data_IF_739776603804
#
_entry.id   IF_739776603804
#
_cell.length_a   1.000
_cell.length_b   1.000
_cell.length_c   1.000
_cell.angle_alpha   90.00
_cell.angle_beta   90.00
_cell.angle_gamma   90.00
#
_symmetry.space_group_name_H-M   'P 1'
#
loop_
_entity.id
_entity.type
_entity.pdbx_description
1 polymer ?
#
# COMPACT_ATOMS: atom_id res chain seq x y z
N UNK A 1 -31.08 37.60 18.27
CA UNK A 1 -30.09 37.68 19.98
C UNK A 1 -30.44 39.04 20.40
N UNK A 2 -30.91 38.99 21.58
CA UNK A 2 -30.24 40.82 22.40
C UNK A 2 -29.91 40.25 23.84
N UNK A 3 -28.60 41.22 23.90
CA UNK A 3 -28.03 40.67 25.14
C UNK A 3 -27.71 42.17 25.64
N UNK A 4 -28.38 42.46 26.86
CA UNK A 4 -28.10 43.41 28.14
C UNK A 4 -26.82 43.79 28.94
N UNK A 5 -25.98 44.14 28.82
CA UNK A 5 -24.79 44.57 29.20
C UNK A 5 -25.44 45.41 30.72
N UNK A 6 -25.21 45.60 31.98
CA UNK A 6 -25.55 46.02 32.71
C UNK A 6 -24.49 47.86 32.74
N UNK A 7 -24.76 48.60 33.37
CA UNK A 7 -23.69 49.63 33.90
C UNK A 7 -22.57 49.56 34.66
N UNK A 8 -21.27 49.42 33.57
CA UNK A 8 -20.38 49.31 34.48
C UNK A 8 -19.94 47.65 34.87
N UNK A 9 -20.84 46.91 33.86
CA UNK A 9 -20.16 45.64 34.07
C UNK A 9 -19.30 45.20 32.40
N UNK A 10 -19.14 44.06 32.39
CA UNK A 10 -18.88 43.59 31.24
C UNK A 10 -19.55 41.99 31.02
N UNK A 11 -19.75 41.81 30.15
CA UNK A 11 -20.73 40.14 29.86
C UNK A 11 -19.69 40.15 28.46
N UNK A 12 -19.77 38.43 28.37
CA UNK A 12 -18.93 37.79 27.69
C UNK A 12 -20.02 36.97 26.53
N UNK A 13 -19.59 37.28 25.37
CA UNK A 13 -20.57 36.72 24.47
C UNK A 13 -18.76 36.01 23.88
N UNK A 14 -20.17 33.83 23.48
CA UNK A 14 -18.31 33.31 23.30
C UNK A 14 -19.21 32.17 22.10
N UNK A 15 -18.82 31.86 21.01
CA UNK A 15 -18.67 31.37 19.84
C UNK A 15 -18.62 30.13 20.28
N UNK A 16 -19.52 28.77 19.87
CA UNK A 16 -18.79 27.23 20.07
C UNK A 16 -19.47 26.82 19.06
N UNK A 17 -18.33 25.95 18.82
CA UNK A 17 -18.61 24.93 17.69
C UNK A 17 -18.54 23.54 17.73
N UNK A 18 -19.53 22.74 16.83
CA UNK A 18 -19.14 21.49 16.86
C UNK A 18 -19.25 20.64 16.03
N UNK A 19 -17.76 19.89 15.14
CA UNK A 19 -18.12 19.21 14.14
C UNK A 19 -19.12 17.74 14.07
N UNK A 20 -19.67 17.69 13.16
CA UNK A 20 -20.96 16.00 13.02
C UNK A 20 -20.02 15.38 11.67
N UNK A 21 -19.05 15.48 11.03
CA UNK A 21 -18.82 15.12 9.86
C UNK A 21 -16.96 15.11 10.45
N UNK A 22 -16.43 14.47 9.20
CA UNK A 22 -14.89 14.42 9.28
C UNK A 22 -14.54 15.97 8.89
N UNK A 23 -13.01 16.54 9.73
CA UNK A 23 -12.56 17.50 9.34
C UNK A 23 -11.50 17.46 8.91
N UNK A 24 -10.53 18.59 8.30
CA UNK A 24 -9.10 18.55 7.53
C UNK A 24 -8.36 19.02 8.76
N UNK A 25 -7.15 18.43 9.45
CA UNK A 25 -6.00 18.79 10.20
C UNK A 25 -5.86 19.97 9.48
N UNK A 26 -5.52 20.55 10.63
CA UNK A 26 -4.78 22.39 10.15
C UNK A 26 -5.97 22.86 9.05
N UNK A 27 -6.86 22.54 9.61
CA UNK A 27 -7.86 24.00 8.64
C UNK A 27 -7.89 24.98 9.79
N UNK A 28 -8.11 26.02 9.53
CA UNK A 28 -8.31 27.40 9.87
C UNK A 28 -9.46 28.06 10.21
N UNK A 29 -9.99 27.75 10.88
CA UNK A 29 -11.49 29.23 10.74
C UNK A 29 -11.16 30.57 11.19
N UNK A 30 -11.97 31.18 10.44
CA UNK A 30 -11.82 32.32 10.53
C UNK A 30 -13.57 33.27 11.02
N UNK A 31 -13.64 33.83 11.92
CA UNK A 31 -14.91 34.83 11.96
C UNK A 31 -14.79 36.29 11.49
N UNK A 32 -16.07 36.51 11.15
CA UNK A 32 -16.02 38.21 11.35
C UNK A 32 -16.91 38.57 12.04
N UNK A 33 -16.92 39.56 12.55
CA UNK A 33 -18.09 40.44 13.22
C UNK A 33 -18.83 41.29 12.10
N UNK A 34 -19.99 40.39 11.72
CA UNK A 34 -20.40 41.47 10.07
C UNK A 34 -20.67 42.76 10.70
N UNK A 35 -21.71 43.18 11.99
CA UNK A 35 -22.08 44.39 12.53
C UNK A 35 -22.56 44.02 13.61
N UNK A 36 -22.67 45.28 14.81
CA UNK A 36 -23.89 45.14 15.76
C UNK A 36 -24.67 46.30 16.02
N UNK A 37 -25.30 46.27 16.40
CA UNK A 37 -26.15 47.64 16.61
C UNK A 37 -26.96 48.01 17.93
N UNK A 38 -26.50 48.73 18.59
CA UNK A 38 -27.02 49.26 20.23
C UNK A 38 -28.07 50.02 20.11
N UNK A 39 -29.24 49.71 20.87
CA UNK A 39 -31.21 50.39 21.30
C UNK A 39 -30.26 52.13 21.13
N UNK A 40 -31.09 52.33 20.26
CA UNK A 40 -30.89 54.36 20.26
C UNK A 40 -31.46 54.70 21.69
N UNK A 41 -32.97 54.71 21.54
CA UNK A 41 -33.61 55.55 22.99
C UNK A 41 -33.28 54.40 24.50
N UNK A 42 -32.73 55.31 24.87
CA UNK A 42 -32.79 54.79 27.19
C UNK A 42 -31.71 53.74 26.80
N UNK A 43 -30.76 53.29 26.05
CA UNK A 43 -29.37 52.59 26.28
C UNK A 43 -28.25 53.79 25.86
N UNK A 44 -27.14 53.27 26.14
CA UNK A 44 -25.53 53.82 25.64
C UNK A 44 -25.48 53.20 23.97
N UNK A 45 -24.85 54.08 23.44
CA UNK A 45 -24.34 53.21 22.47
C UNK A 45 -22.74 52.99 22.24
N UNK A 46 -22.73 52.47 21.59
CA UNK A 46 -21.18 51.54 21.00
C UNK A 46 -20.34 53.39 20.72
N UNK A 47 -19.24 53.33 21.33
CA UNK A 47 -18.08 54.56 21.44
C UNK A 47 -17.37 54.68 19.47
N UNK A 48 -17.61 53.90 18.75
CA UNK A 48 -16.94 53.19 18.27
C UNK A 48 -17.83 52.21 16.87
N UNK A 49 -18.56 52.26 15.89
CA UNK A 49 -18.81 51.80 15.39
C UNK A 49 -17.64 50.44 15.25
N UNK A 50 -18.17 49.03 15.48
CA UNK A 50 -17.89 48.04 15.29
C UNK A 50 -17.98 47.27 13.84
N UNK A 51 -16.70 47.38 13.19
CA UNK A 51 -16.27 47.39 11.77
C UNK A 51 -15.39 46.65 11.57
N UNK A 52 -15.59 44.82 11.43
CA UNK A 52 -14.56 44.11 10.72
C UNK A 52 -13.95 43.42 12.12
N UNK A 53 -14.11 43.23 13.01
CA UNK A 53 -13.57 42.48 14.31
C UNK A 53 -13.37 41.33 13.34
N UNK A 54 -11.98 40.46 13.06
CA UNK A 54 -11.89 39.01 12.88
C UNK A 54 -11.42 38.32 14.07
N UNK A 55 -11.89 36.81 13.85
CA UNK A 55 -10.70 36.29 14.74
C UNK A 55 -9.48 36.33 14.82
N UNK A 56 -8.26 35.66 15.29
CA UNK A 56 -7.35 35.56 15.05
C UNK A 56 -6.97 34.36 14.28
N UNK A 57 -6.17 34.44 13.39
CA UNK A 57 -5.84 33.13 12.60
C UNK A 57 -4.01 33.36 12.09
N UNK A 58 -3.22 33.79 13.44
CA UNK A 58 -1.82 33.58 13.49
C UNK A 58 -1.41 32.68 14.22
N UNK A 59 -0.20 31.63 13.64
CA UNK A 59 -0.18 30.57 14.41
C UNK A 59 -1.51 29.68 14.42
N UNK A 60 -1.27 28.80 15.62
CA UNK A 60 -1.99 27.94 16.12
C UNK A 60 -3.68 28.28 16.29
N UNK A 61 -3.83 29.73 16.28
CA UNK A 61 -5.16 30.66 16.97
C UNK A 61 -6.37 29.78 15.87
N UNK A 62 -7.69 29.44 16.47
CA UNK A 62 -8.51 28.92 15.43
C UNK A 62 -8.24 27.83 14.25
N UNK A 63 -7.29 27.10 14.33
CA UNK A 63 -6.66 25.92 13.49
C UNK A 63 -7.61 24.75 14.45
N UNK A 64 -7.82 23.46 13.01
CA UNK A 64 -8.43 22.75 13.57
C UNK A 64 -7.13 21.46 13.95
N UNK A 65 -7.16 21.32 14.92
CA UNK A 65 -6.08 20.08 15.47
C UNK A 65 -6.49 18.66 15.74
N UNK A 66 -5.92 17.80 14.65
CA UNK A 66 -6.50 15.96 14.90
C UNK A 66 -5.18 15.84 15.32
N UNK A 67 -5.32 14.76 16.51
CA UNK A 67 -4.11 13.88 17.12
C UNK A 67 -4.17 13.14 16.78
N UNK A 68 -3.61 12.04 15.97
CA UNK A 68 -3.25 10.56 15.98
C UNK A 68 -3.54 9.97 16.84
N UNK A 69 -4.74 8.82 16.78
CA UNK A 69 -4.87 7.90 18.55
C UNK A 69 -4.47 6.30 17.93
N UNK A 70 -4.58 6.31 16.50
CA UNK A 70 -4.65 4.92 15.61
C UNK A 70 -4.45 4.75 14.38
N UNK A 71 -3.75 3.86 13.68
CA UNK A 71 -3.41 3.67 12.51
C UNK A 71 -4.81 3.17 11.07
N UNK A 72 -4.85 3.53 10.03
CA UNK A 72 -5.70 2.75 9.12
C UNK A 72 -4.87 2.44 7.86
N UNK A 73 -5.29 1.82 6.79
CA UNK A 73 -4.59 1.64 5.81
C UNK A 73 -5.16 2.63 4.71
N UNK A 74 -4.65 3.65 4.27
CA UNK A 74 -4.41 4.50 2.92
C UNK A 74 -4.67 3.76 2.10
N UNK A 75 -3.74 2.55 1.51
CA UNK A 75 -3.40 2.17 0.84
C UNK A 75 -3.61 0.41 1.48
N UNK A 76 -5.24 -0.24 1.10
CA UNK A 76 -4.95 -2.02 0.90
C UNK A 76 -4.39 -2.33 1.05
N UNK A 77 -3.46 -3.67 0.94
CA UNK A 77 -3.31 -4.61 0.03
C UNK A 77 -3.89 -5.22 -0.82
N UNK A 78 -3.32 -5.69 -1.92
CA UNK A 78 -3.93 -6.40 -2.73
C UNK A 78 -3.26 -7.77 -3.57
N UNK A 79 -4.39 -8.97 -4.49
CA UNK A 79 -3.68 -10.31 -4.76
C UNK A 79 -2.40 -9.77 -5.04
N UNK A 80 -1.44 -10.89 -4.81
CA UNK A 80 -0.23 -10.19 -5.21
C UNK A 80 0.89 -12.54 -5.31
N UNK A 81 0.83 -12.18 -6.66
CA UNK A 81 1.97 -13.39 -6.95
C UNK A 81 3.43 -13.84 -5.76
N UNK A 82 3.36 -14.88 -5.33
CA UNK A 82 4.34 -15.45 -4.54
C UNK A 82 5.90 -14.61 -5.15
N UNK A 83 6.60 -14.51 -4.15
CA UNK A 83 7.91 -13.70 -4.69
C UNK A 83 7.81 -11.96 -5.35
N UNK A 84 6.93 -11.50 -5.77
CA UNK A 84 6.85 -10.55 -5.99
C UNK A 84 6.51 -9.87 -4.96
N UNK A 85 7.09 -8.46 -5.38
CA UNK A 85 6.46 -6.72 -4.40
C UNK A 85 5.31 -6.79 -4.81
N UNK A 86 4.39 -6.57 -3.40
CA UNK A 86 3.05 -6.18 -3.71
C UNK A 86 3.21 -4.63 -4.27
N UNK A 87 1.73 -4.54 -5.44
CA UNK A 87 2.04 -3.49 -5.89
C UNK A 87 0.10 -3.18 -6.35
N UNK A 88 -0.47 -1.98 -6.29
CA UNK A 88 0.60 -0.98 -5.37
C UNK A 88 1.05 -0.75 -4.13
N UNK A 89 2.07 -0.68 -3.62
CA UNK A 89 2.75 -0.47 -2.02
C UNK A 89 1.55 -0.01 -0.95
N UNK A 90 1.76 -1.08 0.07
CA UNK A 90 0.73 -0.59 0.80
C UNK A 90 0.84 0.77 1.63
N UNK A 91 0.03 1.25 2.35
CA UNK A 91 0.29 2.59 3.12
C UNK A 91 -0.54 2.59 3.80
N UNK A 92 -0.12 3.38 5.27
CA UNK A 92 -0.61 3.14 6.43
C UNK A 92 -0.41 5.06 6.90
N UNK A 93 -1.67 5.31 7.58
CA UNK A 93 -2.46 6.36 7.67
C UNK A 93 -2.47 7.17 9.25
N UNK A 94 -1.85 7.59 9.80
CA UNK A 94 -2.27 8.21 11.52
C UNK A 94 -3.33 8.66 11.31
N UNK A 95 -4.51 8.32 12.22
CA UNK A 95 -5.72 9.16 12.30
C UNK A 95 -6.34 8.88 13.68
N UNK A 96 -7.29 9.94 14.30
CA UNK A 96 -7.85 10.48 15.03
C UNK A 96 -8.86 9.30 15.64
N UNK A 97 -9.19 9.07 16.56
CA UNK A 97 -10.66 8.26 16.80
C UNK A 97 -11.93 8.03 15.98
N UNK A 98 -11.89 9.33 15.07
CA UNK A 98 -13.29 9.36 14.02
C UNK A 98 -12.77 9.53 12.99
N UNK A 99 -11.05 8.62 12.51
CA UNK A 99 -10.77 8.88 11.14
C UNK A 99 -10.35 9.37 10.20
N UNK A 100 -10.05 10.76 11.02
CA UNK A 100 -9.75 12.31 10.41
C UNK A 100 -7.76 12.26 10.79
N UNK A 101 -7.17 12.55 9.59
CA UNK A 101 -5.83 12.14 9.17
C UNK A 101 -5.05 13.22 10.11
N UNK A 102 -4.08 12.94 11.14
CA UNK A 102 -3.47 13.64 11.25
C UNK A 102 -1.83 14.18 10.52
N UNK A 103 -2.12 15.78 10.13
CA UNK A 103 -1.31 15.58 8.70
C UNK A 103 0.25 15.75 9.62
N UNK A 104 0.52 15.98 10.64
CA UNK A 104 1.55 16.30 11.30
C UNK A 104 2.30 15.45 12.08
N UNK A 105 1.67 14.35 11.77
CA UNK A 105 2.25 12.76 12.23
C UNK A 105 3.30 12.37 11.54
N UNK A 106 4.58 12.39 12.17
CA UNK A 106 6.19 12.08 11.45
C UNK A 106 7.03 11.28 11.60
N UNK A 107 5.83 10.27 12.84
CA UNK A 107 7.15 9.34 14.04
C UNK A 107 7.03 7.59 13.03
N UNK A 108 8.09 7.34 12.18
CA UNK A 108 7.55 5.52 11.65
C UNK A 108 7.82 4.89 12.98
N UNK A 109 8.47 5.02 14.13
CA UNK A 109 9.40 4.06 14.87
C UNK A 109 8.20 3.02 15.80
N UNK A 110 8.49 1.91 15.15
CA UNK A 110 7.99 0.68 15.95
C UNK A 110 6.67 0.82 14.94
N UNK A 111 6.24 1.28 13.72
CA UNK A 111 4.97 0.64 12.78
C UNK A 111 5.50 -0.14 12.36
N UNK A 112 4.59 -1.62 11.91
CA UNK A 112 5.20 -2.84 11.62
C UNK A 112 4.33 -3.49 11.32
N UNK A 113 4.43 -4.16 9.83
CA UNK A 113 3.36 -5.04 9.29
C UNK A 113 3.41 -6.34 9.32
N UNK A 114 3.07 -7.32 9.72
CA UNK A 114 2.70 -8.97 9.73
C UNK A 114 1.47 -8.98 9.10
N UNK A 115 1.54 -10.44 8.75
CA UNK A 115 1.03 -11.45 7.83
C UNK A 115 0.25 -12.26 8.61
N UNK A 116 -0.93 -12.32 8.70
CA UNK A 116 -2.32 -13.82 9.09
C UNK A 116 -1.75 -14.96 8.60
N UNK A 117 -1.22 -15.20 7.57
CA UNK A 117 -0.42 -16.13 7.02
C UNK A 117 0.09 -16.03 5.87
N UNK A 118 1.58 -16.81 5.90
CA UNK A 118 2.93 -16.86 5.09
C UNK A 118 3.37 -15.70 5.93
N UNK A 119 5.03 -16.45 5.53
CA UNK A 119 6.10 -15.75 6.15
C UNK A 119 6.32 -15.14 4.95
N UNK A 120 6.29 -13.19 5.64
CA UNK A 120 6.85 -12.17 4.55
C UNK A 120 8.41 -11.99 4.36
N UNK A 121 8.83 -12.03 3.40
CA UNK A 121 10.00 -11.64 3.51
C UNK A 121 10.91 -10.63 4.36
N UNK A 122 11.98 -10.90 5.13
CA UNK A 122 11.94 -9.54 6.12
C UNK A 122 11.18 -9.68 7.27
N UNK A 123 9.94 -10.15 7.42
CA UNK A 123 8.73 -10.01 8.81
C UNK A 123 9.58 -9.77 10.27
N UNK A 124 9.30 -8.87 10.69
CA UNK A 124 7.83 -7.79 10.40
C UNK A 124 8.37 -7.01 9.21
N UNK A 125 7.76 -6.13 8.27
CA UNK A 125 7.91 -5.07 7.54
C UNK A 125 7.84 -3.66 8.06
N UNK A 126 8.96 -3.11 8.08
CA UNK A 126 8.88 -1.46 8.43
C UNK A 126 7.95 -0.83 7.41
N UNK A 127 7.37 0.30 8.41
CA UNK A 127 6.41 1.55 7.54
C UNK A 127 7.85 2.59 7.27
N UNK A 128 7.33 3.55 6.52
CA UNK A 128 8.98 4.27 5.79
C UNK A 128 7.89 5.49 6.58
N UNK A 129 8.83 6.63 7.35
CA UNK A 129 8.60 7.75 7.56
C UNK A 129 7.01 8.47 7.08
N UNK A 130 6.24 9.34 7.59
CA UNK A 130 5.05 9.24 7.47
C UNK A 130 4.98 11.17 7.11
N UNK A 131 4.75 11.35 5.70
CA UNK A 131 4.77 12.69 5.53
C UNK A 131 2.75 13.01 5.29
N UNK A 132 2.69 13.76 5.49
CA UNK A 132 1.01 14.31 5.71
C UNK A 132 0.30 13.29 6.35
N UNK A 133 0.88 12.79 7.57
CA UNK A 133 -0.10 11.37 8.52
C UNK A 133 0.07 10.54 7.84
N UNK A 134 0.97 10.24 6.43
CA UNK A 134 0.65 8.92 5.76
C UNK A 134 2.28 8.25 5.37
N UNK A 135 2.54 6.81 5.89
CA UNK A 135 4.00 6.12 6.06
C UNK A 135 3.44 5.02 4.66
N UNK A 136 4.24 4.64 3.69
CA UNK A 136 4.41 3.84 3.26
C UNK A 136 5.29 2.23 3.36
N UNK A 137 4.71 1.33 3.31
CA UNK A 137 5.39 0.04 3.55
C UNK A 137 6.58 -0.19 3.20
N UNK A 138 7.55 -0.72 2.76
CA UNK A 138 8.80 -1.24 2.51
C UNK A 138 8.22 -2.33 1.17
N UNK A 139 8.95 -2.99 0.62
CA UNK A 139 8.23 -4.37 0.16
C UNK A 139 7.84 -5.70 0.56
N UNK A 140 6.51 -5.97 0.55
CA UNK A 140 6.18 -6.94 1.15
C UNK A 140 5.70 -7.96 0.28
N UNK A 141 6.78 -9.08 0.13
CA UNK A 141 6.84 -10.38 -0.66
C UNK A 141 6.47 -11.44 0.17
N UNK A 142 5.40 -11.95 -0.52
CA UNK A 142 5.19 -13.25 -0.34
C UNK A 142 5.96 -14.50 -0.44
N UNK A 143 6.71 -15.72 0.66
CA UNK A 143 7.53 -16.27 0.41
C UNK A 143 6.60 -17.98 0.55
N UNK A 144 5.63 -17.90 1.35
CA UNK A 144 4.84 -19.42 1.67
C UNK A 144 3.84 -19.20 0.51
N UNK A 145 3.30 -20.49 0.71
CA UNK A 145 2.39 -21.31 -0.55
C UNK A 145 0.81 -20.30 -0.49
N UNK A 146 0.36 -20.47 -1.91
CA UNK A 146 -0.92 -20.09 -2.11
C UNK A 146 -1.76 -20.24 -1.12
N UNK A 147 -2.22 -19.01 -0.95
CA UNK A 147 -3.36 -19.03 0.31
C UNK A 147 -4.09 -17.87 0.16
N UNK A 148 -5.73 -18.30 0.30
CA UNK A 148 -6.89 -17.88 0.01
C UNK A 148 -6.89 -16.85 1.24
N UNK A 149 -7.55 -15.68 1.19
CA UNK A 149 -8.36 -14.43 2.71
C UNK A 149 -7.00 -14.48 3.70
N UNK A 150 -5.86 -13.86 3.43
CA UNK A 150 -4.23 -13.55 4.10
C UNK A 150 -4.84 -11.94 4.42
N UNK A 151 -4.59 -11.38 5.95
CA UNK A 151 -4.64 -10.53 5.71
C UNK A 151 -3.68 -9.73 6.67
N UNK A 152 -3.38 -8.28 6.21
CA UNK A 152 -1.96 -7.90 6.81
C UNK A 152 -2.41 -7.23 8.10
N UNK A 153 -1.80 -7.01 9.23
CA UNK A 153 -1.81 -6.65 10.62
C UNK A 153 -0.41 -5.07 10.46
N UNK A 154 -0.61 -4.12 11.01
CA UNK A 154 -0.03 -2.99 11.32
C UNK A 154 -0.28 -2.80 13.34
N UNK A 155 0.71 -2.79 13.49
CA UNK A 155 1.00 -2.50 14.59
C UNK A 155 1.78 -1.52 15.01
N UNK A 156 1.68 -0.69 15.77
CA UNK A 156 2.39 0.49 16.32
C UNK A 156 2.04 1.13 17.42
N UNK A 157 2.85 2.22 18.28
CA UNK A 157 2.80 2.63 19.24
C UNK A 157 1.67 3.57 19.52
N UNK A 158 0.71 3.90 18.80
CA UNK A 158 -0.22 5.51 19.11
C UNK A 158 -1.15 4.87 20.34
N UNK A 159 -1.42 5.34 21.27
CA UNK A 159 -1.80 5.28 22.43
C UNK A 159 -1.58 3.72 23.40
N UNK A 160 -0.26 3.76 23.28
CA UNK A 160 0.38 2.17 24.09
C UNK A 160 0.10 1.31 23.54
N UNK A 161 -0.06 1.57 21.93
CA UNK A 161 -0.01 0.01 21.27
C UNK A 161 -1.71 0.10 20.70
N UNK A 162 -1.34 -0.14 19.18
CA UNK A 162 -2.20 -0.07 18.39
C UNK A 162 -2.27 -1.27 17.29
N UNK A 163 -3.37 -1.87 16.99
CA UNK A 163 -3.08 -2.78 16.03
C UNK A 163 -4.43 -3.01 15.10
N UNK A 164 -4.15 -2.76 13.52
CA UNK A 164 -5.41 -2.52 12.68
C UNK A 164 -4.84 -3.75 11.74
N UNK A 165 -6.09 -4.46 11.24
CA UNK A 165 -6.09 -5.35 10.64
C UNK A 165 -7.02 -4.73 8.80
N UNK A 166 -6.32 -5.38 8.05
CA UNK A 166 -6.31 -5.13 6.61
C UNK A 166 -7.60 -5.91 5.95
N UNK A 167 -8.24 -5.48 4.99
CA UNK A 167 -9.11 -6.38 4.22
C UNK A 167 -8.51 -7.75 3.62
N UNK A 168 -9.22 -8.67 3.81
CA UNK A 168 -8.39 -9.42 2.91
C UNK A 168 -8.21 -9.94 1.13
N UNK A 169 -6.71 -10.41 1.19
CA UNK A 169 -6.51 -10.57 -0.13
C UNK A 169 -5.68 -11.88 -0.64
N UNK A 170 -5.34 -12.18 -1.86
CA UNK A 170 -5.24 -13.74 -1.99
C UNK A 170 -3.69 -13.70 -2.45
N UNK A 171 -2.85 -14.53 -1.76
CA UNK A 171 -1.93 -14.80 -2.25
C UNK A 171 -1.39 -15.87 -3.25
N UNK A 172 -1.18 -15.35 -4.61
CA UNK A 172 -1.74 -16.20 -5.73
C UNK A 172 -0.44 -17.06 -6.26
N UNK A 173 -0.03 -18.29 -7.11
CA UNK A 173 0.82 -18.79 -7.44
C UNK A 173 2.08 -17.80 -7.85
N UNK A 174 3.43 -18.40 -7.86
CA UNK A 174 4.26 -17.63 -9.09
C UNK A 174 3.70 -17.86 -10.34
N UNK A 175 4.21 -16.62 -10.88
CA UNK A 175 4.07 -17.21 -12.72
C UNK A 175 5.48 -17.71 -13.45
N UNK A 176 4.56 -19.15 -13.61
CA UNK A 176 5.59 -20.15 -13.87
C UNK A 176 5.59 -19.99 -15.59
N UNK A 177 5.34 -18.82 -16.30
CA UNK A 177 5.46 -18.51 -17.99
C UNK A 177 6.76 -18.95 -18.35
N UNK A 178 7.75 -18.86 -17.67
CA UNK A 178 9.26 -18.42 -18.47
C UNK A 178 9.93 -19.47 -17.52
N UNK A 179 9.50 -20.56 -17.02
CA UNK A 179 10.69 -21.02 -16.07
C UNK A 179 11.66 -22.06 -16.54
N UNK A 180 10.91 -22.99 -17.44
CA UNK A 180 11.56 -24.02 -18.75
C UNK A 180 12.26 -23.37 -19.54
N UNK A 181 12.94 -23.51 -20.74
CA UNK A 181 13.61 -23.40 -22.07
C UNK A 181 13.94 -24.19 -22.88
N UNK A 182 13.46 -24.72 -23.96
CA UNK A 182 13.45 -25.76 -24.63
C UNK A 182 15.05 -25.17 -25.87
N UNK A 183 15.67 -25.65 -26.29
CA UNK A 183 17.05 -25.33 -26.87
C UNK A 183 17.03 -26.63 -28.04
N UNK A 184 17.10 -26.29 -29.13
CA UNK A 184 16.76 -27.27 -30.07
C UNK A 184 18.34 -27.05 -30.47
N UNK A 185 19.32 -28.15 -30.82
CA UNK A 185 21.00 -28.20 -30.52
C UNK A 185 21.34 -28.06 -32.47
N UNK A 186 22.17 -27.67 -32.36
CA UNK A 186 22.52 -27.43 -34.48
C UNK A 186 23.58 -28.85 -34.95
N UNK A 187 22.77 -29.77 -34.68
CA UNK A 187 23.59 -30.78 -35.44
C UNK A 187 23.83 -30.60 -36.77
N UNK A 188 25.01 -30.81 -37.41
CA UNK A 188 25.40 -30.22 -38.66
C UNK A 188 26.16 -31.24 -39.51
N UNK A 189 25.85 -32.50 -39.11
CA UNK A 189 26.72 -33.38 -40.18
C UNK A 189 25.97 -34.28 -41.04
N UNK A 190 26.78 -34.27 -42.14
CA UNK A 190 25.87 -34.92 -43.08
C UNK A 190 25.36 -36.68 -42.33
N UNK A 191 23.86 -37.56 -43.21
CA UNK A 191 23.93 -38.99 -42.67
C UNK A 191 24.36 -39.78 -43.62
N UNK A 192 25.51 -40.00 -43.72
CA UNK A 192 26.27 -41.05 -44.45
C UNK A 192 25.20 -42.62 -44.56
N UNK A 193 24.54 -42.71 -45.23
CA UNK A 193 23.66 -44.18 -45.34
C UNK A 193 24.08 -45.33 -45.28
N UNK A 194 25.08 -45.46 -46.46
CA UNK A 194 26.46 -46.22 -46.10
C UNK A 194 26.74 -46.92 -44.86
N UNK A 195 26.93 -45.90 -44.46
CA UNK A 195 27.49 -45.75 -42.76
C UNK A 195 26.97 -46.24 -41.83
N UNK A 196 25.68 -46.34 -41.81
CA UNK A 196 24.72 -46.18 -40.81
C UNK A 196 23.79 -46.63 -40.61
N UNK A 197 24.09 -47.99 -40.84
CA UNK A 197 23.38 -49.47 -40.87
C UNK A 197 22.99 -50.48 -39.77
N UNK A 198 23.54 -49.86 -38.72
CA UNK A 198 23.13 -50.82 -37.32
C UNK A 198 22.18 -51.12 -36.76
N UNK A 199 21.62 -52.44 -36.19
CA UNK A 199 20.53 -52.24 -35.76
C UNK A 199 20.27 -52.27 -33.95
N UNK A 200 21.33 -51.54 -33.50
CA UNK A 200 21.88 -51.45 -32.20
C UNK A 200 22.15 -49.63 -32.21
N UNK A 201 20.80 -49.17 -31.81
CA UNK A 201 21.47 -47.02 -31.46
C UNK A 201 21.54 -47.32 -30.39
N UNK A 202 21.66 -47.94 -29.44
CA UNK A 202 21.74 -47.53 -27.94
C UNK A 202 23.29 -47.36 -27.46
N UNK A 203 23.93 -47.42 -28.31
CA UNK A 203 25.64 -46.71 -27.83
C UNK A 203 25.65 -45.21 -28.86
N UNK A 204 26.47 -44.23 -28.05
CA UNK A 204 26.59 -43.02 -28.47
C UNK A 204 28.03 -43.34 -29.95
N UNK A 205 28.95 -44.80 -29.71
CA UNK A 205 29.63 -44.51 -30.95
C UNK A 205 29.41 -45.30 -31.85
N UNK A 206 28.24 -46.27 -31.85
CA UNK A 206 27.62 -46.50 -33.82
C UNK A 206 25.74 -45.44 -33.99
N UNK A 207 25.74 -45.24 -33.57
CA UNK A 207 24.99 -44.40 -34.50
C UNK A 207 25.24 -42.39 -34.66
N UNK A 208 24.65 -41.67 -35.47
CA UNK A 208 24.34 -40.32 -35.93
C UNK A 208 23.40 -39.86 -34.88
N UNK A 209 24.16 -38.08 -34.34
CA UNK A 209 23.29 -37.52 -33.51
C UNK A 209 22.58 -37.02 -34.90
N UNK A 210 21.12 -36.53 -34.94
CA UNK A 210 20.05 -36.33 -35.71
C UNK A 210 19.36 -34.88 -35.22
N UNK A 211 19.05 -34.85 -34.07
CA UNK A 211 19.14 -33.83 -33.12
C UNK A 211 19.13 -33.94 -31.86
N UNK A 212 19.49 -32.55 -30.68
CA UNK A 212 20.15 -32.85 -29.89
C UNK A 212 18.63 -31.69 -29.07
N UNK A 213 18.22 -32.10 -27.96
CA UNK A 213 17.14 -30.74 -27.53
C UNK A 213 17.66 -30.26 -25.80
N UNK A 214 18.83 -29.24 -25.79
CA UNK A 214 18.70 -29.00 -24.32
C UNK A 214 17.71 -28.57 -23.55
N UNK A 215 17.11 -29.25 -22.37
CA UNK A 215 15.80 -28.54 -21.51
C UNK A 215 16.43 -28.59 -20.06
N UNK A 216 16.71 -26.74 -19.89
CA UNK A 216 17.29 -26.18 -18.82
C UNK A 216 16.04 -25.64 -17.75
N UNK A 217 15.91 -26.46 -16.79
CA UNK A 217 15.66 -25.55 -15.43
C UNK A 217 16.14 -24.30 -15.18
N UNK A 218 15.45 -23.62 -15.66
CA UNK A 218 16.33 -22.07 -15.41
C UNK A 218 15.87 -20.93 -14.60
N UNK A 219 14.80 -21.09 -14.07
CA UNK A 219 13.95 -19.90 -13.42
C UNK A 219 14.00 -20.38 -11.93
N UNK A 220 13.23 -19.47 -10.61
CA UNK A 220 13.67 -19.99 -9.28
C UNK A 220 12.62 -20.10 -8.36
N UNK A 221 12.22 -21.07 -8.87
CA UNK A 221 11.06 -22.07 -7.71
C UNK A 221 10.77 -22.74 -7.11
N UNK A 222 12.43 -23.29 -7.63
CA UNK A 222 13.36 -24.92 -6.31
C UNK A 222 12.17 -25.43 -7.28
N UNK A 223 10.90 -26.29 -7.52
CA UNK A 223 10.52 -27.22 -8.45
C UNK A 223 11.32 -27.54 -9.30
N UNK A 224 11.38 -29.13 -9.61
CA UNK A 224 11.60 -29.56 -10.88
C UNK A 224 10.74 -29.27 -11.80
N UNK A 225 11.56 -28.91 -13.24
CA UNK A 225 10.73 -29.44 -14.44
C UNK A 225 10.49 -30.80 -14.59
N UNK A 226 9.22 -30.88 -14.66
CA UNK A 226 8.43 -32.50 -15.04
C UNK A 226 8.19 -32.46 -16.82
N UNK A 227 8.85 -33.36 -17.68
CA UNK A 227 8.10 -33.82 -18.92
C UNK A 227 7.51 -34.76 -19.00
N UNK A 228 6.30 -34.37 -18.71
CA UNK A 228 4.80 -35.55 -18.65
C UNK A 228 4.56 -36.38 -20.49
N UNK A 229 5.05 -35.17 -21.26
CA UNK A 229 4.93 -35.67 -23.21
C UNK A 229 6.10 -34.77 -23.72
N UNK A 230 6.39 -35.83 -24.40
CA UNK A 230 7.54 -35.20 -25.65
C UNK A 230 6.62 -35.93 -26.53
N UNK A 231 6.24 -35.12 -27.91
CA UNK A 231 6.10 -35.42 -29.31
C UNK A 231 7.54 -34.54 -30.24
N UNK A 232 8.01 -35.73 -30.91
CA UNK A 232 8.61 -35.27 -31.75
C UNK A 232 7.90 -35.55 -33.27
N UNK A 233 7.85 -34.55 -34.41
CA UNK A 233 7.40 -34.66 -35.64
C UNK A 233 8.98 -34.65 -36.44
N UNK A 234 8.91 -35.67 -37.27
CA UNK A 234 9.84 -36.30 -37.99
C UNK A 234 9.64 -36.06 -39.44
N UNK A 235 9.68 -34.97 -40.08
CA UNK A 235 9.24 -34.36 -41.58
C UNK A 235 10.40 -34.48 -42.48
N UNK A 236 9.67 -35.24 -43.95
CA UNK A 236 11.11 -35.01 -44.69
C UNK A 236 10.82 -33.41 -44.94
N UNK A 237 11.53 -32.60 -44.83
CA UNK A 237 11.57 -31.51 -45.60
C UNK A 237 12.36 -31.52 -47.04
N UNK A 238 11.36 -31.70 -48.17
CA UNK A 238 11.54 -31.97 -49.43
C UNK A 238 11.82 -30.66 -50.06
N UNK A 239 13.22 -30.65 -50.74
CA UNK A 239 13.40 -29.26 -51.17
C UNK A 239 12.75 -29.26 -52.78
#
# INVERSE_FOLDING_TARGET
MSLTVPNGTTERLTLRGSFTTAVEDNEQVAFMLAGATAQTAGSSQFKSPLTGGTSATTGDANKIEVIATTYAFAQQPSNVNQCVPMSPAVQVEAVDGNGNRDLDYTEPTGVEITSSSSAIRMSPVAVGPFMNGIGTAGDIIHEAPVTTGVTLTVTGNLNGGTSVVSDPFDVLPFNMTSDAQIVAGGETNNIIYAANQQTNLTSSTDGVSLASIDITDAGGDRNPTILTELTLTVTNCVV
#
